data_IF_284825402186
#
_entry.id   IF_284825402186
#
_cell.length_a   1.000
_cell.length_b   1.000
_cell.length_c   1.000
_cell.angle_alpha   90.00
_cell.angle_beta   90.00
_cell.angle_gamma   90.00
#
_symmetry.space_group_name_H-M   'P 1'
#
loop_
_entity.id
_entity.type
_entity.pdbx_description
1 polymer ?
#
# COMPACT_ATOMS: atom_id res chain seq x y z
N UNK A 1 -14.09 4.83 37.10
CA UNK A 1 -12.98 3.78 37.16
C UNK A 1 -11.71 4.03 36.35
N UNK A 2 -10.96 4.08 37.44
CA UNK A 2 -9.38 4.48 37.03
C UNK A 2 -8.82 3.84 37.01
N UNK A 3 -8.34 3.36 35.58
CA UNK A 3 -7.42 2.12 34.98
C UNK A 3 -6.07 2.64 34.72
N UNK A 4 -4.82 2.54 36.01
CA UNK A 4 -4.17 2.64 35.54
C UNK A 4 -3.32 1.24 34.66
N UNK A 5 -2.54 1.46 33.34
CA UNK A 5 -1.84 0.36 32.65
C UNK A 5 -0.28 1.35 32.77
N UNK A 6 0.70 0.65 33.58
CA UNK A 6 2.35 1.29 33.76
C UNK A 6 2.67 0.45 33.35
N UNK A 7 3.27 0.47 32.20
CA UNK A 7 4.41 -0.35 31.53
C UNK A 7 5.77 -0.09 32.03
N UNK A 8 6.78 -0.78 32.34
CA UNK A 8 7.56 -0.86 32.86
C UNK A 8 8.47 -0.03 32.31
N UNK A 9 9.07 1.60 32.92
CA UNK A 9 10.01 1.39 32.36
C UNK A 9 10.72 3.33 33.37
N UNK A 10 12.11 2.94 33.90
CA UNK A 10 12.62 3.36 35.21
C UNK A 10 12.57 4.93 35.06
N UNK A 11 11.59 5.84 34.74
CA UNK A 11 11.11 7.23 34.47
C UNK A 11 10.03 7.28 34.73
N UNK A 12 9.58 7.86 36.02
CA UNK A 12 8.75 8.25 36.19
C UNK A 12 7.72 9.34 34.99
N UNK A 13 7.19 9.17 33.38
CA UNK A 13 6.09 9.87 33.13
C UNK A 13 5.34 8.87 33.32
N UNK A 14 4.14 9.03 33.96
CA UNK A 14 2.90 8.29 34.18
C UNK A 14 2.09 9.55 33.06
N UNK A 15 1.94 8.99 31.84
CA UNK A 15 0.86 9.32 31.31
C UNK A 15 -0.23 9.19 31.62
N UNK A 16 -0.63 10.81 32.07
CA UNK A 16 -2.31 10.84 32.78
C UNK A 16 -3.08 10.75 31.31
N UNK A 17 -4.03 9.91 31.56
CA UNK A 17 -4.46 10.04 30.50
C UNK A 17 -6.14 10.75 31.30
N UNK A 18 -6.24 12.04 30.84
CA UNK A 18 -7.43 12.80 31.39
C UNK A 18 -8.21 12.76 30.67
N UNK A 19 -9.65 12.67 30.89
CA UNK A 19 -10.69 13.04 30.24
C UNK A 19 -10.98 14.81 29.76
N UNK A 20 -9.68 15.35 30.14
CA UNK A 20 -9.81 16.82 29.70
C UNK A 20 -9.75 17.28 27.87
N UNK A 21 -9.34 16.39 27.47
CA UNK A 21 -9.58 16.34 26.18
C UNK A 21 -10.16 15.34 25.16
N UNK A 22 -11.37 16.06 24.51
CA UNK A 22 -11.96 14.89 23.89
C UNK A 22 -12.03 14.95 22.40
N UNK A 23 -11.59 13.84 21.68
CA UNK A 23 -11.88 13.84 20.42
C UNK A 23 -12.13 12.63 19.45
N UNK A 24 -13.06 12.57 18.02
CA UNK A 24 -13.42 11.70 17.79
C UNK A 24 -12.17 10.29 17.80
N UNK A 25 -13.46 9.52 18.02
CA UNK A 25 -12.42 8.12 17.90
C UNK A 25 -12.06 7.92 16.64
N UNK A 26 -12.85 7.86 15.64
CA UNK A 26 -12.54 7.28 14.20
C UNK A 26 -13.06 7.78 13.20
N UNK A 27 -12.58 8.58 11.96
CA UNK A 27 -13.00 9.37 10.78
C UNK A 27 -12.65 8.77 9.76
N UNK A 28 -13.63 9.00 8.60
CA UNK A 28 -13.30 7.96 7.29
C UNK A 28 -13.15 9.06 6.43
N UNK A 29 -12.19 9.44 5.23
CA UNK A 29 -12.32 10.03 3.89
C UNK A 29 -11.83 9.72 2.99
N UNK A 30 -12.33 10.25 2.22
CA UNK A 30 -11.79 9.47 0.59
C UNK A 30 -10.68 10.60 0.31
N UNK A 31 -9.44 9.78 -0.32
CA UNK A 31 -8.36 10.16 -1.51
C UNK A 31 -8.75 11.11 -1.84
N UNK A 32 -7.83 12.54 -1.46
CA UNK A 32 -8.32 13.65 -2.18
C UNK A 32 -9.16 14.83 -1.96
N UNK A 33 -9.69 14.25 -1.18
CA UNK A 33 -10.99 14.98 -0.35
C UNK A 33 -9.95 15.90 0.85
N UNK A 34 -10.47 16.58 1.58
CA UNK A 34 -9.99 17.23 2.67
C UNK A 34 -10.92 16.75 3.98
N UNK A 35 -10.38 16.39 5.16
CA UNK A 35 -10.85 16.38 6.07
C UNK A 35 -10.52 17.19 7.03
N UNK A 36 -11.20 17.34 8.46
CA UNK A 36 -11.29 18.36 9.38
C UNK A 36 -11.56 17.21 11.20
N UNK A 37 -10.29 17.00 11.66
CA UNK A 37 -9.97 16.78 12.93
C UNK A 37 -10.75 17.60 13.88
N UNK A 38 -11.62 17.44 14.94
CA UNK A 38 -12.10 18.36 15.73
C UNK A 38 -10.89 17.65 17.10
N UNK A 39 -10.35 18.59 18.58
CA UNK A 39 -9.58 18.52 19.56
C UNK A 39 -10.60 19.08 20.61
N UNK A 40 -11.46 19.02 21.62
CA UNK A 40 -11.82 19.74 22.51
C UNK A 40 -11.39 19.80 24.12
N UNK A 41 -10.99 21.12 24.31
CA UNK A 41 -10.29 21.28 25.20
C UNK A 41 -11.22 21.72 26.46
N UNK A 42 -11.07 21.02 28.11
CA UNK A 42 -11.85 21.86 29.40
C UNK A 42 -11.09 22.50 29.84
N UNK A 43 -9.67 22.38 29.98
CA UNK A 43 -8.77 23.00 30.86
C UNK A 43 -8.59 24.61 30.14
N UNK A 44 -8.48 25.58 31.34
CA UNK A 44 -8.24 27.05 31.23
C UNK A 44 -6.88 26.95 30.91
N UNK A 45 -5.80 27.95 30.60
CA UNK A 45 -4.70 28.14 30.93
C UNK A 45 -4.21 29.20 29.86
N UNK A 46 -3.37 30.02 30.28
CA UNK A 46 -3.23 31.13 30.30
C UNK A 46 -2.82 31.15 28.83
N UNK A 47 -1.31 30.79 28.57
CA UNK A 47 -0.71 30.69 27.50
C UNK A 47 -0.28 29.13 27.34
N UNK A 48 -0.42 28.45 26.82
CA UNK A 48 -0.21 27.27 26.21
C UNK A 48 0.31 27.09 24.67
N UNK A 49 0.80 25.88 24.30
CA UNK A 49 1.21 25.73 22.63
C UNK A 49 0.25 24.36 22.43
N UNK A 50 -0.30 24.22 21.79
CA UNK A 50 -1.03 22.83 21.13
C UNK A 50 -0.59 22.46 20.07
N UNK A 51 -0.45 20.90 19.53
CA UNK A 51 0.85 20.58 18.66
C UNK A 51 -0.64 19.17 18.43
N UNK A 52 -0.62 18.91 16.69
CA UNK A 52 -0.98 17.70 16.57
C UNK A 52 0.27 16.53 16.20
N UNK A 53 -0.07 15.57 16.66
CA UNK A 53 0.78 14.33 15.84
C UNK A 53 0.35 13.25 15.02
N UNK A 54 0.93 12.99 14.40
CA UNK A 54 1.06 11.69 13.63
C UNK A 54 1.41 10.63 13.49
N UNK A 55 0.81 9.38 14.02
CA UNK A 55 1.69 8.02 14.25
C UNK A 55 0.87 7.00 13.02
N UNK A 56 1.75 6.62 12.10
CA UNK A 56 1.11 5.63 11.22
C UNK A 56 1.37 4.67 11.82
N UNK A 57 0.75 3.74 11.03
CA UNK A 57 -0.18 2.25 11.60
C UNK A 57 1.28 1.18 12.06
N UNK A 58 2.28 1.14 11.37
CA UNK A 58 3.89 0.90 11.66
C UNK A 58 4.74 1.80 12.17
N UNK A 59 4.59 3.21 12.86
CA UNK A 59 5.62 4.34 12.61
C UNK A 59 5.80 4.63 13.75
N UNK A 60 6.96 5.49 14.28
CA UNK A 60 6.78 6.11 15.69
C UNK A 60 5.90 7.88 14.67
N UNK A 61 5.48 8.00 16.38
CA UNK A 61 4.80 9.47 16.17
C UNK A 61 5.41 10.69 15.76
N UNK A 62 5.24 11.73 15.05
CA UNK A 62 5.74 12.83 14.72
C UNK A 62 4.45 13.56 14.49
N UNK A 63 5.64 15.04 14.52
CA UNK A 63 5.24 16.15 14.83
C UNK A 63 4.25 17.22 13.75
N UNK A 64 3.17 17.04 12.99
CA UNK A 64 2.68 17.38 12.02
C UNK A 64 2.55 18.73 11.78
N UNK A 65 2.21 19.73 12.92
CA UNK A 65 1.57 21.04 12.85
C UNK A 65 1.68 21.66 14.48
N UNK A 66 1.86 22.57 14.67
CA UNK A 66 1.30 23.49 16.01
C UNK A 66 1.01 24.91 16.37
N UNK A 67 0.87 25.44 17.27
CA UNK A 67 0.51 26.90 17.25
C UNK A 67 0.66 26.97 18.57
N UNK A 68 0.84 28.66 18.96
CA UNK A 68 0.94 28.83 20.28
C UNK A 68 -0.88 29.84 20.78
N UNK A 69 -1.28 29.68 22.15
CA UNK A 69 -2.87 30.01 22.00
C UNK A 69 -3.64 31.19 21.79
N UNK A 70 -2.24 32.16 21.63
CA UNK A 70 -2.75 33.66 21.07
C UNK A 70 -3.03 33.59 19.38
N UNK A 71 -2.26 33.03 18.60
CA UNK A 71 -2.74 32.74 17.48
C UNK A 71 -4.20 31.95 16.59
N UNK A 72 -5.02 32.43 16.45
CA UNK A 72 -5.87 32.35 15.38
C UNK A 72 -5.80 30.70 15.15
N UNK A 73 -4.68 30.99 13.83
CA UNK A 73 -4.90 30.14 12.82
C UNK A 73 -3.23 29.63 12.92
N UNK A 74 -3.01 28.21 12.18
CA UNK A 74 -1.12 28.07 11.43
C UNK A 74 -1.71 27.13 10.71
N UNK A 75 -0.56 27.71 9.38
CA UNK A 75 -1.23 26.78 8.05
C UNK A 75 0.47 26.28 7.81
N UNK A 76 0.79 24.91 7.69
CA UNK A 76 2.06 24.76 6.94
C UNK A 76 1.50 23.39 5.91
N UNK A 77 1.76 23.56 4.92
CA UNK A 77 1.81 22.62 3.75
C UNK A 77 0.33 22.44 3.34
N UNK A 78 -0.03 20.99 4.05
CA UNK A 78 -1.31 20.75 3.17
C UNK A 78 -2.24 20.72 5.07
N UNK A 79 -1.42 20.98 5.68
CA UNK A 79 -2.00 21.22 7.42
C UNK A 79 -2.01 22.58 7.49
N UNK A 80 -3.79 22.39 7.96
CA UNK A 80 -4.36 24.16 8.57
C UNK A 80 -4.54 23.87 9.98
N UNK A 81 -4.15 24.71 11.16
CA UNK A 81 -4.99 24.79 12.53
C UNK A 81 -5.59 26.07 12.81
N UNK A 82 -6.95 25.69 13.29
CA UNK A 82 -7.43 26.68 13.37
C UNK A 82 -8.48 26.27 15.15
N UNK A 83 -8.18 27.59 15.57
CA UNK A 83 -8.47 27.70 17.07
C UNK A 83 -10.00 28.41 17.32
N UNK A 84 -10.78 27.83 17.59
CA UNK A 84 -12.34 28.28 17.99
C UNK A 84 -12.63 28.67 19.77
N UNK A 85 -11.83 29.49 19.79
CA UNK A 85 -11.29 29.97 21.43
C UNK A 85 -12.35 30.10 22.11
N UNK A 86 -13.53 30.54 21.44
CA UNK A 86 -15.00 30.33 22.79
C UNK A 86 -15.69 28.90 23.02
N UNK A 87 -15.04 28.00 22.09
CA UNK A 87 -16.07 26.80 22.46
C UNK A 87 -14.95 25.42 22.56
N UNK A 88 -13.03 26.18 22.79
CA UNK A 88 -12.00 25.52 23.16
C UNK A 88 -12.12 24.52 22.23
N UNK A 89 -12.31 24.91 20.55
CA UNK A 89 -11.43 23.30 19.57
C UNK A 89 -10.61 23.92 18.97
N UNK A 90 -9.54 23.32 19.23
CA UNK A 90 -8.73 23.12 18.17
C UNK A 90 -9.25 22.14 16.95
N UNK A 91 -9.19 22.93 15.75
CA UNK A 91 -9.17 21.99 14.38
C UNK A 91 -7.84 21.59 13.64
N UNK A 92 -7.80 20.50 13.15
CA UNK A 92 -6.36 19.94 11.83
C UNK A 92 -7.26 19.59 10.61
N UNK A 93 -7.30 20.86 9.95
CA UNK A 93 -7.48 20.30 8.40
C UNK A 93 -6.59 19.86 7.85
N UNK A 94 -6.67 18.76 6.97
CA UNK A 94 -5.75 18.09 6.07
C UNK A 94 -6.52 18.38 4.57
N UNK A 95 -5.73 18.76 3.69
CA UNK A 95 -6.88 18.79 2.71
C UNK A 95 -5.57 18.49 1.43
N UNK A 96 -6.13 17.48 0.53
CA UNK A 96 -5.81 16.86 -0.42
C UNK A 96 -4.88 15.27 0.28
N UNK A 97 -5.70 14.56 0.86
CA UNK A 97 -5.35 13.12 1.76
C UNK A 97 -4.95 12.54 0.90
N UNK A 98 -3.86 11.50 1.30
CA UNK A 98 -3.02 10.90 0.71
C UNK A 98 -3.21 9.26 1.50
N UNK A 99 -3.16 8.40 1.03
CA UNK A 99 -3.04 6.91 1.92
C UNK A 99 -2.06 7.00 2.76
N UNK A 100 -1.20 7.62 2.80
CA UNK A 100 -0.18 7.92 3.67
C UNK A 100 -0.53 8.65 4.82
N UNK A 101 -1.75 9.33 4.66
CA UNK A 101 -2.20 10.16 5.93
C UNK A 101 -2.48 9.20 7.24
N UNK A 102 -3.30 7.84 6.29
CA UNK A 102 -3.86 6.92 7.08
C UNK A 102 -2.96 7.21 8.50
N UNK A 103 -3.50 6.63 9.85
CA UNK A 103 -2.99 6.63 11.10
C UNK A 103 -3.82 7.12 12.20
N UNK A 104 -3.29 7.27 13.58
CA UNK A 104 -4.07 8.19 14.26
C UNK A 104 -2.96 9.47 14.92
N UNK A 105 -4.07 10.22 14.79
CA UNK A 105 -3.44 11.54 14.61
C UNK A 105 -4.09 12.10 16.71
N UNK A 106 -3.17 12.26 17.05
CA UNK A 106 -3.20 12.76 18.58
C UNK A 106 -2.57 14.63 18.41
N UNK A 107 -4.02 15.18 19.44
CA UNK A 107 -3.59 16.41 19.71
C UNK A 107 -3.02 16.26 21.11
N UNK A 108 -2.18 17.05 21.53
CA UNK A 108 -2.16 17.75 22.88
C UNK A 108 -1.79 19.16 23.28
N UNK A 109 -1.81 19.74 24.62
CA UNK A 109 -1.50 20.83 24.73
C UNK A 109 -0.71 21.25 26.47
N UNK A 110 0.41 21.66 26.48
CA UNK A 110 1.23 21.98 27.74
C UNK A 110 0.48 23.05 28.35
N UNK A 111 0.38 23.05 29.76
CA UNK A 111 0.06 23.60 30.91
C UNK A 111 0.31 23.38 32.18
N UNK A 112 1.06 24.18 32.79
CA UNK A 112 1.54 24.11 34.22
C UNK A 112 2.28 23.20 34.40
N UNK A 113 3.56 23.13 33.47
CA UNK A 113 4.87 22.21 33.28
C UNK A 113 3.88 20.62 33.18
N UNK A 114 2.68 20.58 32.64
CA UNK A 114 2.08 19.34 32.35
C UNK A 114 1.96 18.99 30.81
N UNK A 115 1.98 17.90 30.50
CA UNK A 115 1.31 17.29 28.83
C UNK A 115 0.10 16.71 28.91
N UNK A 116 -0.97 17.06 28.54
CA UNK A 116 -1.75 16.65 28.49
C UNK A 116 -2.19 15.85 26.54
N UNK A 117 -2.34 14.48 26.59
CA UNK A 117 -2.56 14.20 25.59
C UNK A 117 -4.39 13.69 25.13
N UNK A 118 -4.74 14.41 23.98
CA UNK A 118 -6.18 13.45 24.01
C UNK A 118 -6.16 11.69 23.50
N UNK A 119 -7.30 11.12 23.13
CA UNK A 119 -7.11 9.79 23.27
C UNK A 119 -6.68 9.29 21.77
N UNK A 120 -6.72 10.70 20.32
CA UNK A 120 -6.74 9.94 19.09
C UNK A 120 -7.70 10.04 18.28
N UNK A 121 -7.67 10.46 17.02
CA UNK A 121 -8.51 10.07 16.31
C UNK A 121 -7.74 9.17 15.24
N UNK A 122 -8.39 8.22 15.07
CA UNK A 122 -7.82 6.89 13.93
C UNK A 122 -8.63 7.74 12.31
N UNK A 123 -7.96 8.13 11.78
CA UNK A 123 -7.80 8.51 10.59
C UNK A 123 -7.42 7.41 9.18
N UNK A 124 -8.75 7.12 8.51
CA UNK A 124 -8.68 5.95 7.48
C UNK A 124 -9.04 6.88 6.27
N UNK A 125 -7.93 6.68 5.59
CA UNK A 125 -8.14 7.09 3.97
C UNK A 125 -8.54 6.44 3.43
N UNK A 126 -9.64 6.20 2.40
CA UNK A 126 -10.33 5.37 1.42
C UNK A 126 -9.75 5.77 0.35
N UNK A 127 -8.93 5.03 -0.47
CA UNK A 127 -8.73 5.27 -1.54
C UNK A 127 -9.67 5.56 -2.93
N UNK A 128 -9.29 6.06 -3.99
CA UNK A 128 -10.46 5.89 -5.21
C UNK A 128 -9.85 5.10 -6.00
N UNK A 129 -10.13 4.10 -6.21
CA UNK A 129 -10.11 2.92 -7.24
C UNK A 129 -10.98 3.21 -8.37
N UNK A 130 -9.97 3.36 -9.92
CA UNK A 130 -11.11 4.09 -10.84
C UNK A 130 -10.93 2.38 -11.89
N UNK A 131 -12.36 2.24 -11.86
CA UNK A 131 -12.65 1.31 -12.98
C UNK A 131 -12.46 -0.15 -12.28
N UNK A 132 -13.33 -0.54 -11.03
CA UNK A 132 -13.01 -1.77 -10.65
C UNK A 132 -12.76 -3.05 -11.54
N UNK A 133 -12.43 -4.18 -11.13
CA UNK A 133 -12.50 -5.45 -12.19
C UNK A 133 -12.21 -6.20 -11.29
N UNK A 134 -13.46 -6.64 -10.31
CA UNK A 134 -12.89 -7.95 -9.03
C UNK A 134 -12.30 -9.39 -9.77
N UNK A 135 -11.48 -9.85 -9.57
CA UNK A 135 -10.88 -10.75 -9.64
C UNK A 135 -10.25 -11.81 -8.64
N UNK A 136 -10.19 -13.03 -8.90
CA UNK A 136 -9.72 -13.93 -7.74
C UNK A 136 -8.90 -14.70 -8.56
N UNK A 137 -6.99 -14.68 -8.23
CA UNK A 137 -6.09 -14.99 -8.82
C UNK A 137 -5.50 -16.15 -7.87
N UNK A 138 -5.66 -17.79 -7.93
CA UNK A 138 -5.32 -18.62 -7.47
C UNK A 138 -3.59 -18.42 -7.88
N UNK A 139 -2.72 -18.66 -6.85
CA UNK A 139 -1.05 -18.54 -7.15
C UNK A 139 0.10 -19.48 -7.06
N UNK A 140 0.60 -19.58 -8.00
CA UNK A 140 1.52 -20.40 -8.15
C UNK A 140 2.90 -21.07 -7.03
N UNK A 141 2.47 -21.78 -6.30
CA UNK A 141 4.22 -21.73 -5.33
C UNK A 141 5.22 -22.32 -6.17
N UNK A 142 6.49 -21.58 -6.21
CA UNK A 142 7.88 -22.05 -7.44
C UNK A 142 8.28 -23.11 -6.15
N UNK A 143 7.54 -23.96 -5.56
CA UNK A 143 8.14 -25.17 -4.84
C UNK A 143 6.67 -26.00 -4.96
N UNK A 144 7.30 -27.37 -4.54
CA UNK A 144 6.74 -28.44 -4.64
C UNK A 144 5.94 -27.94 -2.90
N UNK A 145 4.69 -27.12 -2.37
CA UNK A 145 4.31 -27.17 -1.47
C UNK A 145 2.22 -27.20 -1.61
N UNK A 146 2.09 -27.41 -0.67
CA UNK A 146 0.30 -27.87 -0.24
C UNK A 146 -0.15 -26.71 0.09
N UNK A 147 0.54 -25.81 -0.24
CA UNK A 147 -0.23 -24.63 0.18
C UNK A 147 -1.07 -23.68 -1.22
N UNK A 148 -1.89 -23.47 -1.15
CA UNK A 148 -2.80 -23.02 -1.62
C UNK A 148 -2.80 -21.65 -1.40
N UNK A 149 -2.43 -20.38 -2.45
CA UNK A 149 -2.55 -18.96 -1.93
C UNK A 149 -3.72 -18.21 -2.63
N UNK A 150 -4.62 -17.79 -2.61
CA UNK A 150 -5.65 -17.06 -3.56
C UNK A 150 -5.45 -15.22 -2.98
N UNK A 151 -5.35 -14.75 -4.46
CA UNK A 151 -5.37 -13.29 -4.63
C UNK A 151 -6.39 -12.96 -4.96
N UNK A 152 -7.00 -11.90 -3.80
CA UNK A 152 -8.15 -11.11 -4.74
C UNK A 152 -7.93 -9.45 -4.57
N UNK A 153 -8.53 -9.30 -6.06
CA UNK A 153 -7.60 -7.62 -6.35
C UNK A 153 -8.72 -6.76 -7.09
N UNK A 154 -8.61 -6.12 -7.72
CA UNK A 154 -8.72 -4.96 -8.06
C UNK A 154 -10.48 -4.68 -7.75
N UNK A 155 -11.04 -4.93 -6.46
CA UNK A 155 -12.31 -4.34 -5.68
C UNK A 155 -12.52 -3.10 -5.45
N UNK A 156 -13.21 -3.08 -5.30
CA UNK A 156 -14.02 -1.15 -5.22
C UNK A 156 -13.44 -1.34 -3.23
N UNK A 157 -13.64 -0.40 -3.10
CA UNK A 157 -13.30 0.37 -1.46
C UNK A 157 -14.59 0.27 -0.33
N UNK A 158 -15.75 -0.09 -1.14
CA UNK A 158 -16.68 -0.50 -0.41
C UNK A 158 -16.78 -1.94 0.33
N UNK A 159 -16.17 -2.92 -0.54
CA UNK A 159 -16.26 -4.26 0.02
C UNK A 159 -15.44 -4.35 1.46
N UNK A 160 -15.94 -4.38 2.72
CA UNK A 160 -15.44 -4.65 3.88
C UNK A 160 -16.18 -5.93 4.16
N UNK A 161 -15.88 -6.96 3.53
CA UNK A 161 -15.86 -8.19 4.06
C UNK A 161 -14.81 -8.77 5.07
N UNK A 162 -14.94 -8.48 6.30
CA UNK A 162 -14.55 -8.76 7.60
C UNK A 162 -15.49 -9.92 8.14
N UNK A 163 -15.28 -11.09 6.87
CA UNK A 163 -15.74 -12.20 7.27
C UNK A 163 -14.72 -13.27 8.96
N UNK A 164 -15.18 -13.86 9.32
CA UNK A 164 -13.89 -13.99 10.24
C UNK A 164 -13.01 -15.43 10.05
N UNK A 165 -12.23 -15.67 10.68
CA UNK A 165 -11.29 -16.34 9.97
C UNK A 165 -11.71 -17.74 10.40
N UNK A 166 -12.00 -18.68 9.25
CA UNK A 166 -11.65 -19.90 9.57
C UNK A 166 -10.98 -20.80 9.95
N UNK A 167 -10.92 -21.63 11.29
CA UNK A 167 -9.79 -22.37 11.71
C UNK A 167 -8.45 -22.88 10.95
N UNK A 168 -8.59 -23.23 9.27
CA UNK A 168 -8.20 -23.71 8.65
C UNK A 168 -7.24 -22.62 7.46
N UNK A 169 -8.25 -21.45 7.63
CA UNK A 169 -7.95 -20.77 6.51
C UNK A 169 -7.17 -18.59 7.30
N UNK A 170 -6.30 -18.61 6.71
CA UNK A 170 -5.32 -17.41 6.96
C UNK A 170 -5.89 -16.53 6.16
N UNK A 171 -6.71 -15.05 6.32
CA UNK A 171 -7.54 -14.56 5.78
C UNK A 171 -6.44 -13.14 5.61
N UNK A 172 -5.07 -11.91 5.00
CA UNK A 172 -4.86 -10.78 5.43
C UNK A 172 -5.90 -9.66 5.71
N UNK A 173 -5.45 -8.45 6.14
CA UNK A 173 -6.10 -7.29 6.06
C UNK A 173 -5.99 -6.69 3.94
N UNK A 174 -7.03 -6.46 3.86
CA UNK A 174 -6.83 -5.59 2.42
C UNK A 174 -5.89 -4.41 2.59
N UNK A 175 -5.24 -4.29 1.44
CA UNK A 175 -3.89 -3.16 1.70
C UNK A 175 -4.09 -2.83 0.03
N UNK A 176 -3.99 -1.37 -0.45
CA UNK A 176 -4.06 -0.53 -1.51
C UNK A 176 -2.64 -0.95 -1.95
N UNK A 177 -2.87 -1.15 -3.04
CA UNK A 177 -0.77 -1.14 -4.24
C UNK A 177 -1.60 -0.12 -4.59
N UNK A 178 0.16 0.56 -5.06
CA UNK A 178 -0.26 1.88 -5.91
C UNK A 178 1.18 1.52 -6.68
N UNK A 179 0.82 1.56 -8.18
CA UNK A 179 1.45 1.43 -9.15
C UNK A 179 1.81 2.51 -10.25
N UNK A 180 2.68 2.79 -9.76
CA UNK A 180 3.52 4.12 -10.19
C UNK A 180 4.03 4.47 -11.66
N UNK A 181 4.35 2.84 -11.76
CA UNK A 181 4.55 2.77 -13.33
C UNK A 181 3.46 3.19 -14.27
N UNK A 182 2.31 2.51 -13.78
CA UNK A 182 1.66 2.51 -14.76
C UNK A 182 -0.07 3.48 -14.19
N UNK A 183 0.30 4.67 -13.39
CA UNK A 183 -0.37 5.29 -12.91
C UNK A 183 -2.00 4.72 -12.11
N UNK A 184 -1.69 3.50 -11.65
CA UNK A 184 -2.69 2.63 -11.67
C UNK A 184 -2.75 2.06 -9.76
N UNK A 185 -3.99 2.14 -9.51
CA UNK A 185 -4.40 1.92 -7.94
C UNK A 185 -5.37 0.69 -7.98
N UNK A 186 -5.04 -0.26 -6.76
CA UNK A 186 -5.70 -1.82 -6.81
C UNK A 186 -5.76 -2.07 -5.14
N UNK A 187 -7.00 -2.65 -4.51
CA UNK A 187 -6.98 -2.89 -3.45
C UNK A 187 -6.51 -4.50 -4.24
N UNK A 188 -5.81 -5.26 -2.68
CA UNK A 188 -5.62 -6.41 -2.57
C UNK A 188 -5.80 -7.58 -1.23
N UNK A 189 -6.28 -8.68 -1.52
CA UNK A 189 -6.47 -8.96 -0.26
C UNK A 189 -5.78 -10.57 -0.50
N UNK A 190 -5.26 -11.18 0.68
CA UNK A 190 -4.53 -12.47 0.49
C UNK A 190 -4.90 -13.73 1.42
N UNK A 191 -5.42 -14.71 0.83
CA UNK A 191 -5.94 -15.91 1.65
C UNK A 191 -5.00 -16.93 1.28
N UNK A 192 -4.95 -17.86 2.56
CA UNK A 192 -3.94 -19.46 2.11
C UNK A 192 -4.37 -20.25 2.96
N UNK A 193 -4.37 -21.28 2.85
CA UNK A 193 -4.56 -22.49 3.72
C UNK A 193 -3.40 -23.59 3.09
N UNK A 194 -3.11 -24.53 3.86
CA UNK A 194 -2.46 -25.85 3.85
C UNK A 194 -3.43 -27.10 3.49
N UNK A 195 -4.63 -26.89 3.61
CA UNK A 195 -5.89 -27.83 3.53
C UNK A 195 -6.31 -27.85 2.33
N UNK A 196 -6.85 -29.05 2.34
CA UNK A 196 -7.20 -30.05 0.95
C UNK A 196 -8.55 -29.24 0.35
N UNK A 197 -9.54 -28.70 1.31
CA UNK A 197 -10.93 -28.52 1.22
C UNK A 197 -11.15 -27.10 0.99
N UNK A 198 -9.77 -26.41 1.22
CA UNK A 198 -9.55 -24.61 0.60
C UNK A 198 -9.13 -24.72 -1.13
N UNK A 199 -10.30 -24.12 -1.50
CA UNK A 199 -10.36 -23.74 -2.93
C UNK A 199 -10.97 -22.11 -3.28
N UNK A 200 -10.11 -21.97 -3.80
CA UNK A 200 -10.08 -19.79 -4.60
C UNK A 200 -11.58 -19.97 -4.65
N UNK A 201 -11.87 -20.21 -5.52
CA UNK A 201 -13.12 -20.02 -6.39
C UNK A 201 -14.40 -20.26 -5.40
N UNK A 202 -14.36 -20.88 -4.09
CA UNK A 202 -15.39 -20.58 -3.13
C UNK A 202 -14.94 -19.57 -2.06
N UNK A 203 -13.83 -18.84 -2.06
CA UNK A 203 -13.30 -18.08 -1.01
C UNK A 203 -14.11 -17.09 -1.65
N UNK A 204 -13.82 -16.38 -2.49
CA UNK A 204 -14.25 -15.17 -2.71
C UNK A 204 -15.91 -15.12 -3.99
N UNK A 205 -16.86 -14.29 -3.99
CA UNK A 205 -18.02 -14.80 -5.16
C UNK A 205 -17.53 -14.39 -5.88
N UNK A 206 -16.13 -13.74 -6.58
CA UNK A 206 -15.97 -13.48 -8.18
C UNK A 206 -15.11 -14.12 -9.26
N UNK A 207 -15.08 -13.80 -10.11
CA UNK A 207 -14.62 -14.32 -11.11
C UNK A 207 -13.09 -14.98 -10.59
N UNK A 208 -12.82 -16.01 -10.94
CA UNK A 208 -11.77 -17.21 -10.64
C UNK A 208 -10.38 -17.27 -11.79
N UNK A 209 -9.16 -17.38 -11.37
CA UNK A 209 -8.22 -17.79 -12.36
C UNK A 209 -7.24 -18.38 -11.90
N UNK A 210 -7.83 -19.68 -12.14
CA UNK A 210 -6.61 -21.17 -11.66
C UNK A 210 -5.23 -21.27 -11.87
N UNK A 211 -4.43 -21.30 -11.07
CA UNK A 211 -3.03 -21.94 -11.39
C UNK A 211 -3.00 -23.09 -12.50
N UNK A 212 -3.70 -23.74 -12.33
CA UNK A 212 -3.77 -24.67 -13.21
C UNK A 212 -4.99 -25.56 -13.86
N UNK A 213 -5.02 -25.36 -15.01
CA UNK A 213 -6.50 -25.70 -15.76
C UNK A 213 -6.56 -25.06 -17.14
N UNK A 214 -7.72 -25.55 -17.90
CA UNK A 214 -7.22 -25.60 -19.25
C UNK A 214 -7.58 -24.38 -20.20
N UNK A 215 -7.93 -23.39 -19.49
CA UNK A 215 -8.23 -22.20 -19.90
C UNK A 215 -6.78 -20.96 -19.56
N UNK A 216 -5.59 -21.38 -20.05
CA UNK A 216 -4.27 -20.47 -19.91
C UNK A 216 -4.63 -20.12 -21.28
N UNK A 217 -4.70 -18.37 -21.50
CA UNK A 217 -4.25 -17.39 -22.54
C UNK A 217 -2.76 -16.89 -22.64
N UNK A 218 -2.25 -18.37 -23.43
CA UNK A 218 -1.27 -17.99 -23.71
C UNK A 218 -1.07 -17.07 -24.81
N UNK A 219 -0.82 -16.03 -24.98
CA UNK A 219 -0.46 -14.52 -25.59
C UNK A 219 0.96 -14.82 -26.27
N UNK A 220 0.97 -15.39 -27.52
CA UNK A 220 2.38 -15.26 -27.85
C UNK A 220 2.91 -13.76 -27.77
N UNK A 221 2.32 -13.07 -28.48
CA UNK A 221 2.47 -11.48 -29.17
C UNK A 221 2.81 -11.20 -27.81
N UNK A 222 2.35 -10.87 -26.68
CA UNK A 222 2.59 -10.49 -25.36
C UNK A 222 4.28 -11.12 -24.25
N UNK A 223 4.20 -12.67 -25.01
CA UNK A 223 5.56 -12.76 -24.55
C UNK A 223 6.97 -12.26 -25.43
N UNK A 224 6.53 -11.69 -26.43
CA UNK A 224 7.83 -11.24 -27.37
C UNK A 224 8.14 -9.99 -27.31
N UNK A 225 7.00 -8.71 -25.98
CA UNK A 225 7.50 -7.55 -26.20
C UNK A 225 8.31 -7.42 -24.61
N UNK A 226 8.36 -9.09 -23.96
CA UNK A 226 9.55 -9.19 -22.84
C UNK A 226 10.79 -9.74 -23.38
N UNK A 227 11.01 -9.50 -24.95
CA UNK A 227 11.81 -10.64 -25.22
C UNK A 227 13.46 -9.16 -24.97
N UNK A 228 14.47 -9.53 -24.21
CA UNK A 228 15.23 -8.37 -24.65
C UNK A 228 17.24 -8.94 -24.86
N UNK A 229 17.91 -8.60 -25.62
CA UNK A 229 18.81 -9.08 -25.92
C UNK A 229 20.00 -8.59 -25.08
N UNK A 230 21.27 -9.99 -24.88
CA UNK A 230 22.41 -9.64 -24.49
C UNK A 230 23.81 -9.92 -25.57
N UNK A 231 24.59 -9.80 -25.08
CA UNK A 231 25.64 -9.28 -25.92
C UNK A 231 26.36 -10.86 -26.33
N UNK A 232 26.41 -12.22 -25.80
CA UNK A 232 26.24 -13.28 -25.97
C UNK A 232 25.53 -13.69 -27.05
N UNK A 233 24.22 -13.22 -27.09
CA UNK A 233 23.57 -13.46 -28.24
C UNK A 233 23.57 -13.04 -29.32
N UNK A 234 24.04 -11.56 -29.00
CA UNK A 234 24.71 -10.89 -30.41
C UNK A 234 25.83 -11.19 -30.98
N UNK A 235 26.22 -11.76 -30.13
CA UNK A 235 28.10 -12.50 -30.72
C UNK A 235 27.59 -13.57 -31.70
N UNK A 236 27.03 -14.44 -30.97
CA UNK A 236 26.71 -15.31 -31.53
C UNK A 236 25.71 -15.64 -32.95
N UNK A 237 24.80 -14.86 -32.73
CA UNK A 237 24.11 -14.29 -34.19
C UNK A 237 25.07 -13.43 -35.01
N UNK A 238 26.54 -12.89 -35.21
CA UNK A 238 27.25 -12.32 -35.88
C UNK A 238 27.97 -13.03 -36.45
N UNK A 239 28.42 -14.35 -35.40
CA UNK A 239 29.48 -15.54 -35.37
C UNK A 239 28.33 -16.32 -36.70
N UNK A 240 27.93 -16.49 -36.14
CA UNK A 240 26.25 -17.63 -37.39
C UNK A 240 26.39 -16.98 -38.94
N UNK A 241 25.97 -16.03 -38.49
CA UNK A 241 25.83 -15.11 -40.15
C UNK A 241 27.84 -15.06 -40.04
N UNK A 242 28.47 -14.87 -40.10
CA UNK A 242 30.18 -14.96 -40.08
C UNK A 242 29.87 -16.74 -41.10
N UNK A 243 29.49 -17.59 -40.44
CA UNK A 243 30.06 -18.89 -40.82
C UNK A 243 28.88 -19.36 -41.69
N UNK A 244 27.78 -18.59 -42.29
CA UNK A 244 27.32 -18.48 -43.37
C UNK A 244 27.80 -17.82 -44.42
N UNK A 245 28.44 -16.94 -44.41
CA UNK A 245 28.91 -16.21 -45.15
C UNK A 245 30.18 -16.79 -45.93
N UNK A 246 31.09 -17.32 -45.02
CA UNK A 246 32.23 -18.63 -45.25
C UNK A 246 31.78 -19.47 -45.95
N UNK A 247 30.69 -20.32 -45.73
CA UNK A 247 30.44 -21.40 -46.95
C UNK A 247 29.65 -21.30 -48.00
N UNK A 248 29.18 -19.97 -47.82
CA UNK A 248 29.18 -19.29 -49.11
C UNK A 248 29.55 -19.49 -50.37
N UNK A 249 31.19 -18.73 -49.65
CA UNK A 249 32.16 -18.49 -50.03
C UNK A 249 33.12 -19.89 -50.88
N UNK A 250 32.79 -20.56 -50.10
CA UNK A 250 33.27 -22.14 -50.12
C UNK A 250 32.67 -22.82 -51.04
N UNK A 251 31.21 -23.14 -51.29
CA UNK A 251 30.49 -23.86 -51.83
C UNK A 251 30.93 -23.24 -53.52
N UNK A 252 30.95 -21.87 -53.49
CA UNK A 252 30.54 -21.60 -54.42
C UNK A 252 32.27 -21.69 -55.52
N UNK A 253 33.03 -21.10 -54.53
CA UNK A 253 35.01 -21.89 -54.72
C UNK A 253 34.48 -23.12 -55.44
N UNK A 254 34.46 -24.21 -54.68
CA UNK A 254 33.89 -25.52 -54.84
C UNK A 254 33.74 -26.02 -56.22
N UNK A 255 32.18 -25.27 -56.26
CA UNK A 255 31.49 -25.37 -57.98
C UNK A 255 32.04 -24.85 -59.07
N UNK A 256 32.97 -23.18 -58.88
CA UNK A 256 33.65 -23.03 -59.75
C UNK A 256 35.14 -24.59 -60.30
N UNK A 257 35.05 -24.72 -59.22
CA UNK A 257 36.88 -25.82 -59.37
C UNK A 257 36.29 -26.97 -60.03
N UNK A 258 35.26 -27.92 -59.73
CA UNK A 258 34.66 -29.02 -60.46
C UNK A 258 34.11 -28.58 -61.77
N UNK A 259 33.60 -27.50 -61.89
CA UNK A 259 33.34 -27.15 -63.50
C UNK A 259 34.39 -27.08 -64.28
N UNK A 260 35.37 -26.20 -63.84
CA UNK A 260 36.58 -25.88 -64.35
C UNK A 260 37.50 -27.39 -64.73
N UNK A 261 37.23 -28.49 -64.00
CA UNK A 261 37.86 -29.24 -63.92
C UNK A 261 36.83 -30.37 -64.82
N UNK A 262 35.59 -30.25 -65.03
CA UNK A 262 34.61 -31.05 -66.03
C UNK A 262 35.12 -30.57 -67.43
N UNK A 263 35.22 -29.12 -67.58
CA UNK A 263 35.33 -28.32 -69.21
C UNK A 263 36.46 -28.74 -70.02
N UNK A 264 37.36 -29.82 -69.32
CA UNK A 264 38.69 -30.10 -69.58
C UNK A 264 38.50 -31.38 -70.06
#
# INVERSE_FOLDING_TARGET
>A
IIGFYCLLCPFWLCLHWTNNIRQSSSVHEEEGKSVTLDCSFTLNFNYYVMYWYHQPPNGKMTEVISMFSDSSSNMEGRYTLSLLKRSRILKLTITGLMPADTGVYFCWNTGNQKLYFGRGTSLTVVSNITDPDPAVYQLRSPKSSNISVCLFTDFDSETNEEQAPEPTMTRLKSTVLDMWSMNSKSNGALAWSASTDFKCNETFHEEFYSSSGENFSCNATLIEKNFETDMNLNFHNLFMIGLRVILLKVAGFNLLMTLQLWSR
#
